data_IF_144331627421
#
_entry.id   IF_144331627421
#
_cell.length_a   1.000
_cell.length_b   1.000
_cell.length_c   1.000
_cell.angle_alpha   90.00
_cell.angle_beta   90.00
_cell.angle_gamma   90.00
#
_symmetry.space_group_name_H-M   'P 1'
#
loop_
_entity.id
_entity.type
_entity.pdbx_description
1 polymer ?
#
# COMPACT_ATOMS: atom_id res chain seq x y z
N UNK A 1 -6.49 -11.53 8.56
CA UNK A 1 -5.52 -10.75 7.93
C UNK A 1 -4.96 -10.20 9.22
N UNK A 2 -3.96 -9.47 9.22
CA UNK A 2 -2.64 -8.80 10.40
C UNK A 2 -2.58 -7.33 9.22
N UNK A 3 -2.15 -6.02 9.89
CA UNK A 3 -1.96 -5.42 9.89
C UNK A 3 -1.66 -4.14 10.70
N UNK A 4 0.06 -4.25 10.26
CA UNK A 4 0.91 -3.51 11.57
C UNK A 4 1.25 -2.11 10.87
N UNK A 5 1.50 -0.81 11.53
CA UNK A 5 2.44 0.46 11.27
C UNK A 5 3.64 0.52 11.71
N UNK A 6 4.68 1.24 10.99
CA UNK A 6 5.40 1.28 11.89
C UNK A 6 6.14 2.31 10.93
N UNK A 7 6.89 3.32 11.48
CA UNK A 7 7.41 4.75 11.09
C UNK A 7 8.84 4.10 11.17
N UNK A 8 9.03 4.73 9.49
CA UNK A 8 10.36 4.43 9.05
C UNK A 8 11.55 5.84 9.03
N UNK A 9 12.12 6.25 8.66
CA UNK A 9 13.29 7.10 8.63
C UNK A 9 11.97 8.18 7.34
N UNK A 10 12.89 9.44 7.72
CA UNK A 10 11.50 10.49 6.92
C UNK A 10 10.45 10.96 6.89
N UNK A 11 10.06 10.23 8.01
CA UNK A 11 8.16 9.68 8.63
C UNK A 11 7.73 9.08 7.30
N UNK A 12 8.31 8.28 6.92
CA UNK A 12 7.87 7.20 5.92
C UNK A 12 7.06 6.28 6.99
N UNK A 13 5.12 6.13 6.55
CA UNK A 13 5.02 5.35 7.48
C UNK A 13 4.47 3.78 6.67
N UNK A 14 5.19 2.63 7.04
CA UNK A 14 5.08 1.51 6.54
C UNK A 14 3.69 0.79 6.88
N UNK A 15 2.90 0.21 6.06
CA UNK A 15 2.03 -0.38 6.51
C UNK A 15 1.95 -1.92 5.97
N UNK A 16 2.18 -3.04 7.15
CA UNK A 16 2.53 -4.67 7.12
C UNK A 16 1.46 -4.83 6.34
N UNK A 17 0.85 -5.51 5.58
CA UNK A 17 -0.43 -6.10 5.72
C UNK A 17 -0.33 -7.74 5.21
N UNK A 18 -0.69 -8.57 6.34
CA UNK A 18 -0.42 -9.77 5.99
C UNK A 18 -1.67 -10.77 5.63
N UNK A 19 -1.93 -12.11 4.54
CA UNK A 19 -2.83 -12.80 4.76
C UNK A 19 -3.78 -12.10 3.78
N UNK A 20 -4.86 -12.85 2.88
CA UNK A 20 -5.42 -12.45 1.78
C UNK A 20 -6.17 -10.73 1.76
N UNK A 21 -5.86 -9.98 1.22
CA UNK A 21 -6.67 -8.80 1.20
C UNK A 21 -8.02 -8.84 -0.11
N UNK A 22 -8.70 -9.18 0.64
CA UNK A 22 -9.81 -9.12 -0.24
C UNK A 22 -11.07 -8.21 0.49
N UNK A 23 -12.11 -8.73 -0.36
CA UNK A 23 -13.15 -7.64 0.38
C UNK A 23 -13.27 -7.74 1.84
N UNK A 24 -13.48 -9.15 2.85
CA UNK A 24 -13.88 -9.25 3.70
C UNK A 24 -13.15 -8.29 4.93
N UNK A 25 -11.81 -8.10 4.21
CA UNK A 25 -10.77 -7.21 5.30
C UNK A 25 -10.55 -5.83 4.60
N UNK A 26 -10.99 -5.24 3.55
CA UNK A 26 -10.89 -4.08 2.92
C UNK A 26 -10.61 -3.02 3.64
N UNK A 27 -12.48 -3.24 4.17
CA UNK A 27 -13.11 -2.41 5.13
C UNK A 27 -11.97 -1.87 6.23
N UNK A 28 -11.73 -2.56 6.63
CA UNK A 28 -10.49 -2.67 7.65
C UNK A 28 -9.46 -1.73 7.93
N UNK A 29 -8.84 -2.27 6.11
CA UNK A 29 -7.54 -1.51 5.94
C UNK A 29 -8.11 -0.42 5.47
N UNK A 30 -8.98 -0.17 4.61
CA UNK A 30 -9.47 1.23 4.15
C UNK A 30 -9.26 2.31 5.81
N UNK A 31 -10.18 2.19 6.42
CA UNK A 31 -10.79 3.35 7.27
C UNK A 31 -9.03 3.47 8.01
N UNK A 32 -8.26 2.15 8.51
CA UNK A 32 -6.51 2.04 9.07
C UNK A 32 -5.78 2.92 8.18
N UNK A 33 -6.09 2.77 6.95
CA UNK A 33 -5.11 3.79 6.06
C UNK A 33 -5.49 5.37 6.12
N UNK A 34 -7.30 5.39 6.10
CA UNK A 34 -7.54 6.82 6.07
C UNK A 34 -7.01 7.66 7.65
N UNK A 35 -7.25 7.10 8.38
CA UNK A 35 -6.98 7.29 9.84
C UNK A 35 -5.51 7.80 9.81
N UNK A 36 -4.46 6.95 9.44
CA UNK A 36 -3.00 7.53 9.49
C UNK A 36 -3.15 8.86 8.66
N UNK A 37 -3.25 8.93 7.38
CA UNK A 37 -3.61 9.91 6.60
C UNK A 37 -4.31 11.37 7.13
N UNK A 38 -5.45 11.33 8.12
CA UNK A 38 -5.64 12.05 8.85
C UNK A 38 -5.16 12.42 10.29
N UNK A 39 -4.38 11.67 10.16
CA UNK A 39 -3.21 11.73 11.71
C UNK A 39 -2.42 12.87 11.24
N UNK A 40 -1.89 13.00 9.63
CA UNK A 40 -1.09 13.90 9.37
C UNK A 40 0.23 13.00 8.40
N UNK A 41 -0.02 11.48 8.43
CA UNK A 41 0.78 10.88 7.45
C UNK A 41 0.91 10.86 6.31
N UNK A 42 1.12 11.62 5.62
CA UNK A 42 1.27 11.67 3.73
C UNK A 42 2.22 10.54 2.81
N UNK A 43 3.08 10.04 3.16
CA UNK A 43 4.26 9.00 2.84
C UNK A 43 4.19 8.28 3.57
N UNK A 44 3.43 6.98 2.26
CA UNK A 44 2.73 5.31 2.77
C UNK A 44 3.70 4.77 1.80
N UNK A 45 4.03 3.76 2.61
CA UNK A 45 4.59 2.51 1.86
C UNK A 45 4.23 0.83 2.43
N UNK A 46 3.50 0.55 2.03
CA UNK A 46 2.45 -0.63 1.63
C UNK A 46 3.38 -1.61 1.16
N UNK A 47 3.93 -2.72 2.55
CA UNK A 47 4.39 -3.91 2.80
C UNK A 47 2.86 -4.98 2.06
N UNK A 48 3.87 -5.74 1.04
CA UNK A 48 2.38 -6.70 0.22
C UNK A 48 3.44 -7.62 0.55
N UNK A 49 4.32 -7.78 0.97
CA UNK A 49 5.35 -9.18 0.81
C UNK A 49 4.75 -10.35 1.05
N UNK A 50 3.46 -10.47 2.03
CA UNK A 50 2.82 -11.59 3.00
C UNK A 50 1.73 -11.41 2.40
N UNK A 51 1.57 -10.68 1.43
CA UNK A 51 -0.09 -10.50 0.98
C UNK A 51 -0.25 -12.11 -0.22
N UNK A 52 -0.49 -13.19 -0.39
CA UNK A 52 -0.73 -13.96 -1.48
C UNK A 52 -1.83 -13.79 -2.87
N UNK A 53 -2.64 -13.07 -2.07
CA UNK A 53 -3.66 -12.75 -3.15
C UNK A 53 -4.24 -11.69 -2.70
N UNK A 54 -5.64 -10.54 -3.62
CA UNK A 54 -5.58 -9.49 -3.92
C UNK A 54 -6.88 -9.48 -4.83
N UNK A 55 -7.80 -9.48 -4.45
CA UNK A 55 -9.08 -9.05 -5.51
C UNK A 55 -9.31 -7.32 -5.53
N UNK A 56 -10.15 -7.09 -6.31
CA UNK A 56 -10.70 -5.63 -6.41
C UNK A 56 -10.73 -4.64 -5.45
N UNK A 57 -11.56 -5.58 -4.28
CA UNK A 57 -11.71 -4.79 -3.48
C UNK A 57 -10.45 -3.90 -2.29
N UNK A 58 -9.65 -5.26 -2.43
CA UNK A 58 -8.10 -4.68 -1.57
C UNK A 58 -7.73 -4.25 -2.93
N UNK A 59 -7.51 -4.05 -3.95
CA UNK A 59 -6.71 -3.11 -5.30
C UNK A 59 -7.56 -1.31 -4.86
N UNK A 60 -9.15 -1.72 -4.75
CA UNK A 60 -9.60 -0.33 -4.40
C UNK A 60 -9.02 0.55 -3.05
N UNK A 61 -8.78 -0.14 -2.36
CA UNK A 61 -8.08 0.29 -1.09
C UNK A 61 -6.86 0.91 -1.09
N UNK A 62 -5.75 0.35 -1.85
CA UNK A 62 -4.83 1.03 -2.70
C UNK A 62 -5.00 2.24 -3.46
N UNK A 63 -6.04 2.01 -4.47
CA UNK A 63 -6.45 3.31 -4.92
C UNK A 63 -6.67 4.57 -4.25
N UNK A 64 -7.46 4.31 -3.57
CA UNK A 64 -8.29 5.27 -2.49
C UNK A 64 -7.08 5.45 -1.76
N UNK A 65 -6.13 4.68 -1.28
CA UNK A 65 -4.92 5.78 -0.32
C UNK A 65 -4.26 6.55 -1.51
N UNK A 66 -3.68 6.32 -2.24
CA UNK A 66 -2.84 6.47 -3.19
C UNK A 66 -3.56 8.23 -3.86
N UNK A 67 -4.93 8.09 -3.78
CA UNK A 67 -5.78 9.83 -4.30
C UNK A 67 -5.74 10.52 -2.98
N UNK A 68 -5.90 9.91 -1.81
CA UNK A 68 -5.88 10.69 -0.55
C UNK A 68 -4.39 11.51 -0.06
N UNK A 69 -3.41 10.72 -0.59
CA UNK A 69 -2.16 10.68 -0.17
C UNK A 69 -1.78 12.01 -0.86
N UNK A 70 -1.66 11.66 -2.10
CA UNK A 70 -1.83 12.99 -3.29
C UNK A 70 -2.29 14.14 -3.10
N UNK A 71 -3.44 14.28 -2.49
CA UNK A 71 -4.41 15.34 -2.10
C UNK A 71 -3.28 16.25 -0.71
N UNK A 72 -2.56 15.33 -0.15
CA UNK A 72 -2.17 16.01 0.93
C UNK A 72 -0.76 16.61 0.34
N UNK A 73 -0.40 16.44 -0.53
CA UNK A 73 1.10 16.71 -1.43
C UNK A 73 2.50 14.96 -0.99
N UNK A 74 1.64 14.06 -0.56
CA UNK A 74 2.50 12.93 -0.27
C UNK A 74 2.40 12.08 -1.64
N UNK A 75 2.43 10.80 -1.11
CA UNK A 75 2.43 9.28 -2.16
C UNK A 75 2.63 7.88 -1.71
N UNK A 76 1.66 6.83 -2.14
CA UNK A 76 1.36 5.96 -1.43
C UNK A 76 2.05 4.97 -2.38
N UNK A 77 2.89 4.32 -2.16
CA UNK A 77 3.72 2.82 -2.86
C UNK A 77 4.21 1.80 -2.26
N UNK A 78 4.22 0.73 -3.04
CA UNK A 78 3.76 -0.75 -3.04
C UNK A 78 5.38 -1.56 -3.07
N UNK A 79 5.53 -2.35 -2.47
CA UNK A 79 6.74 -3.22 -2.41
C UNK A 79 6.37 -4.51 -2.21
N UNK A 80 7.04 -5.63 -2.29
CA UNK A 80 7.35 -7.01 -2.22
C UNK A 80 5.93 -8.09 -3.10
N UNK A 81 5.27 -7.42 -4.15
CA UNK A 81 4.45 -8.08 -5.10
C UNK A 81 4.75 -9.55 -4.87
N UNK A 82 4.34 -10.22 -4.83
CA UNK A 82 4.05 -11.96 -4.94
C UNK A 82 3.01 -11.88 -6.71
N UNK A 83 3.43 -13.25 -7.48
CA UNK A 83 3.38 -12.86 -8.41
C UNK A 83 1.70 -13.02 -8.91
N UNK A 84 0.65 -13.69 -7.95
CA UNK A 84 -0.75 -13.54 -8.31
C UNK A 84 -1.05 -11.59 -7.95
N UNK A 85 -0.28 -10.96 -6.72
CA UNK A 85 -0.96 -9.89 -6.50
C UNK A 85 -0.04 -8.83 -8.20
N UNK A 86 0.80 -9.17 -8.53
CA UNK A 86 1.88 -8.83 -9.58
C UNK A 86 0.87 -8.79 -10.61
N UNK A 87 0.33 -9.85 -10.63
CA UNK A 87 -0.80 -10.22 -12.13
C UNK A 87 -1.86 -9.03 -12.19
N UNK A 88 -2.60 -9.19 -10.90
CA UNK A 88 -3.59 -8.43 -11.27
C UNK A 88 -3.31 -6.75 -11.25
N UNK A 89 -2.18 -6.49 -10.73
CA UNK A 89 -2.10 -5.20 -10.36
C UNK A 89 -1.67 -4.43 -12.51
N UNK A 90 -0.98 -5.74 -13.35
CA UNK A 90 -0.47 -5.58 -14.90
C UNK A 90 -1.51 -5.76 -15.35
N UNK A 91 -2.95 -6.54 -14.95
CA UNK A 91 -3.94 -6.93 -15.53
C UNK A 91 -4.60 -5.33 -15.56
N UNK A 92 -4.68 -4.83 -14.43
CA UNK A 92 -5.76 -3.46 -14.21
C UNK A 92 -4.77 -2.11 -14.84
N UNK A 93 -3.68 -2.42 -15.15
CA UNK A 93 -2.46 -1.12 -15.53
C UNK A 93 -2.35 -0.58 -14.42
N UNK A 94 -2.40 -0.65 -13.29
CA UNK A 94 -2.33 -0.39 -12.35
C UNK A 94 -0.47 -0.22 -11.86
N UNK A 95 0.31 -1.20 -12.28
CA UNK A 95 1.43 -0.93 -12.20
C UNK A 95 1.83 0.07 -13.32
N UNK A 96 1.42 1.25 -13.88
CA UNK A 96 1.85 2.27 -14.09
C UNK A 96 1.11 3.63 -13.34
N UNK A 97 0.45 3.47 -12.45
CA UNK A 97 -0.08 4.48 -11.55
C UNK A 97 0.71 3.90 -10.48
N UNK A 98 0.80 2.87 -9.81
CA UNK A 98 1.27 2.84 -8.37
C UNK A 98 2.86 2.55 -8.81
N UNK A 99 4.09 3.25 -8.20
CA UNK A 99 5.26 3.05 -8.23
C UNK A 99 5.81 1.48 -7.40
N UNK A 100 6.11 0.90 -7.37
CA UNK A 100 6.05 -0.52 -7.36
C UNK A 100 8.35 -1.02 -7.47
N UNK A 101 8.09 -1.70 -5.65
CA UNK A 101 9.75 -1.88 -5.61
C UNK A 101 9.43 -3.06 -4.90
N UNK A 102 11.15 -4.26 -5.25
CA UNK A 102 10.73 -5.11 -5.08
C UNK A 102 11.80 -5.46 -3.23
N UNK A 103 11.85 -4.44 -2.63
CA UNK A 103 12.08 -4.57 -1.30
C UNK A 103 11.76 -3.51 -0.36
N UNK A 104 11.91 -3.08 0.61
CA UNK A 104 11.49 -1.94 1.43
C UNK A 104 12.71 -1.36 1.38
N UNK A 105 14.00 -1.62 1.17
CA UNK A 105 14.97 -0.64 1.29
C UNK A 105 15.16 0.27 -0.21
N UNK A 106 14.64 -0.42 -1.13
CA UNK A 106 14.75 0.61 -2.46
C UNK A 106 13.36 1.38 -2.41
N UNK A 107 12.34 0.77 -1.97
CA UNK A 107 11.30 1.87 -1.49
C UNK A 107 11.52 2.89 -0.50
N UNK A 108 11.90 2.11 0.02
CA UNK A 108 12.32 3.61 1.04
C UNK A 108 13.56 5.24 1.19
N UNK A 109 14.37 4.32 -0.40
CA UNK A 109 15.52 5.15 -0.44
C UNK A 109 14.60 6.47 -1.53
N UNK A 110 12.92 5.39 -2.54
CA UNK A 110 12.53 6.14 -3.19
C UNK A 110 11.88 7.73 -2.83
N UNK A 111 11.72 7.84 -2.00
CA UNK A 111 11.28 8.81 -0.97
C UNK A 111 12.17 10.48 -0.56
N UNK A 112 13.39 9.91 -1.20
CA UNK A 112 14.14 10.51 -0.60
C UNK A 112 13.98 11.95 -1.55
#
# INVERSE_FOLDING_TARGET
>A
MDIGYRTQKNNILVVDVRGDLDARVAADLKEGINNKIEDGNNWLLINLSDVPYMDSAGLGVLVSGLKNTNRKNGDLRVYGLQPDVKNIFELTRLNKVFQIFDSEETALESFS
#
